data_IF_958029994591
#
_entry.id   IF_958029994591
#
_cell.length_a   1.000
_cell.length_b   1.000
_cell.length_c   1.000
_cell.angle_alpha   90.00
_cell.angle_beta   90.00
_cell.angle_gamma   90.00
#
_symmetry.space_group_name_H-M   'P 1'
#
loop_
_entity.id
_entity.type
_entity.pdbx_description
1 polymer ?
#
# COMPACT_ATOMS: atom_id res chain seq x y z
N UNK A 1 23.13 20.53 -15.74
CA UNK A 1 23.88 19.79 -15.67
C UNK A 1 22.95 18.37 -14.90
N UNK A 2 22.82 17.27 -15.20
CA UNK A 2 22.21 16.39 -14.92
C UNK A 2 23.20 15.62 -13.77
N UNK A 3 22.35 14.39 -12.79
CA UNK A 3 22.86 13.87 -11.81
C UNK A 3 23.87 13.47 -11.57
N UNK A 4 24.87 13.73 -10.79
CA UNK A 4 26.38 13.07 -10.83
C UNK A 4 26.55 12.72 -10.20
N UNK A 5 25.58 12.55 -8.68
CA UNK A 5 26.90 11.77 -7.44
C UNK A 5 25.16 11.33 -6.72
N UNK A 6 25.03 9.84 -5.86
CA UNK A 6 24.35 9.54 -5.51
C UNK A 6 23.79 9.91 -4.25
N UNK A 7 24.35 10.56 -3.87
CA UNK A 7 23.77 11.74 -2.68
C UNK A 7 22.85 12.78 -3.15
N UNK A 8 23.04 13.41 -4.59
CA UNK A 8 22.19 14.18 -4.97
C UNK A 8 21.11 13.80 -5.20
N UNK A 9 21.06 12.40 -5.85
CA UNK A 9 20.07 11.38 -5.94
C UNK A 9 19.30 11.27 -5.11
N UNK A 10 19.59 11.26 -4.16
CA UNK A 10 18.97 10.73 -2.48
C UNK A 10 18.50 12.10 -2.25
N UNK A 11 18.70 13.54 -1.69
CA UNK A 11 18.37 14.79 -1.96
C UNK A 11 17.17 15.10 -2.61
N UNK A 12 17.06 14.62 -3.57
CA UNK A 12 15.96 14.72 -4.47
C UNK A 12 14.99 14.03 -3.75
N UNK A 13 14.68 12.97 -3.58
CA UNK A 13 13.76 12.36 -2.67
C UNK A 13 13.38 12.65 -1.10
N UNK A 14 14.65 13.06 -0.58
CA UNK A 14 14.56 13.72 0.69
C UNK A 14 14.04 14.86 1.00
N UNK A 15 13.96 15.68 0.00
CA UNK A 15 13.36 17.58 -0.31
C UNK A 15 11.85 17.19 -0.33
N UNK A 16 11.69 15.95 -1.06
CA UNK A 16 10.22 15.61 -1.13
C UNK A 16 9.70 14.57 -0.02
N UNK A 17 9.80 14.63 1.34
CA UNK A 17 9.57 13.70 2.45
C UNK A 17 9.64 12.00 2.43
N UNK A 18 10.15 11.77 1.00
CA UNK A 18 10.88 10.42 1.06
C UNK A 18 11.97 9.78 1.75
N UNK A 19 12.12 8.79 2.40
CA UNK A 19 12.80 8.57 3.15
C UNK A 19 13.18 6.91 2.55
N UNK A 20 12.67 6.59 1.93
CA UNK A 20 13.17 5.10 1.05
C UNK A 20 12.84 5.44 -0.75
N UNK A 21 13.98 4.84 -1.44
CA UNK A 21 13.61 5.01 -2.81
C UNK A 21 13.86 3.08 -3.21
N UNK A 22 12.98 3.05 -3.79
CA UNK A 22 12.83 1.69 -4.75
C UNK A 22 13.53 2.26 -6.29
N UNK A 23 14.44 1.13 -6.10
CA UNK A 23 15.26 1.73 -7.58
C UNK A 23 15.17 0.13 -8.70
N UNK A 24 14.96 0.84 -9.41
CA UNK A 24 14.71 -0.24 -10.98
C UNK A 24 15.72 -0.38 -11.92
N UNK A 25 16.53 -1.16 -12.46
CA UNK A 25 17.10 -1.01 -13.83
C UNK A 25 16.37 -1.09 -15.17
N UNK A 26 15.84 -0.36 -16.30
CA UNK A 26 14.53 -0.67 -16.86
C UNK A 26 15.37 -1.28 -17.74
N UNK A 27 14.94 -2.15 -18.42
CA UNK A 27 14.67 -3.06 -19.32
C UNK A 27 14.85 -2.66 -20.47
N UNK A 28 15.67 -2.85 -21.34
CA UNK A 28 16.03 -1.68 -22.98
C UNK A 28 15.01 -1.63 -23.78
N UNK A 29 13.80 -2.46 -23.51
CA UNK A 29 13.04 -3.03 -24.64
C UNK A 29 11.52 -2.42 -24.15
N UNK A 30 10.77 -3.55 -22.59
CA UNK A 30 9.84 -3.38 -22.35
C UNK A 30 9.71 -2.17 -21.16
N UNK A 31 10.41 -1.74 -20.77
CA UNK A 31 10.32 -0.82 -19.40
C UNK A 31 9.89 0.95 -20.01
N UNK A 32 8.74 1.00 -20.66
CA UNK A 32 8.73 2.52 -21.04
C UNK A 32 7.11 2.40 -21.39
N UNK A 33 7.06 3.81 -21.45
CA UNK A 33 5.81 4.20 -22.15
C UNK A 33 4.24 3.74 -22.80
N UNK A 34 4.86 2.81 -23.59
CA UNK A 34 3.76 1.99 -24.12
C UNK A 34 3.10 0.62 -23.40
N UNK A 35 4.85 0.24 -23.01
CA UNK A 35 4.88 -1.09 -22.54
C UNK A 35 4.33 -1.51 -20.85
N UNK A 36 4.43 -0.36 -20.25
CA UNK A 36 4.61 -0.20 -18.81
C UNK A 36 6.21 -0.47 -18.12
N UNK A 37 5.99 -0.47 -16.84
CA UNK A 37 7.02 -0.76 -16.12
C UNK A 37 7.25 -1.77 -15.04
N UNK A 38 7.33 -2.63 -15.31
CA UNK A 38 7.43 -4.25 -14.61
C UNK A 38 7.92 -3.55 -13.26
N UNK A 39 7.27 -3.58 -11.68
CA UNK A 39 7.70 -3.70 -10.78
C UNK A 39 7.69 -4.61 -9.92
N UNK A 40 6.94 -5.37 -9.90
CA UNK A 40 6.78 -6.69 -9.22
C UNK A 40 5.98 -8.14 -9.88
N UNK A 41 6.01 -9.57 -9.26
CA UNK A 41 5.48 -10.53 -10.50
C UNK A 41 4.12 -10.18 -9.27
N UNK A 42 3.67 -9.56 -8.72
CA UNK A 42 2.24 -9.77 -8.29
C UNK A 42 2.23 -7.71 -7.20
N UNK A 43 0.37 -7.70 -7.33
CA UNK A 43 0.71 -6.43 -6.61
C UNK A 43 0.74 -5.76 -5.19
N UNK A 44 0.21 -7.44 -4.47
CA UNK A 44 0.12 -7.52 -2.95
C UNK A 44 1.48 -6.67 -1.82
N UNK A 45 2.64 -6.72 -2.72
CA UNK A 45 4.24 -6.13 -1.92
C UNK A 45 4.26 -4.79 -2.57
N UNK A 46 3.59 -4.39 -3.80
CA UNK A 46 3.30 -3.00 -4.25
C UNK A 46 2.38 -2.17 -3.40
N UNK A 47 1.14 -2.32 -3.29
CA UNK A 47 0.44 -1.81 -2.78
C UNK A 47 0.52 -1.25 -1.32
N UNK A 48 1.30 -2.09 -0.15
CA UNK A 48 1.90 -1.96 0.56
C UNK A 48 2.94 -0.80 0.93
N UNK A 49 4.20 -0.51 -0.60
CA UNK A 49 5.15 0.11 -0.57
C UNK A 49 4.58 1.50 -1.01
N UNK A 50 3.29 1.31 -1.76
CA UNK A 50 2.94 2.98 -2.67
C UNK A 50 1.49 3.49 -1.89
N UNK A 51 0.75 4.34 -1.21
CA UNK A 51 -0.11 4.24 -1.15
C UNK A 51 -0.87 4.83 -2.01
N UNK A 52 -1.85 3.68 -2.11
CA UNK A 52 -3.11 3.52 -3.47
C UNK A 52 -4.44 4.67 -3.06
N UNK A 53 -4.91 5.41 -3.64
CA UNK A 53 -6.08 6.88 -3.46
C UNK A 53 -7.15 5.72 -3.84
N UNK A 54 -7.06 5.16 -4.55
CA UNK A 54 -8.49 4.57 -4.94
C UNK A 54 -7.83 2.62 -6.05
N UNK A 55 -8.43 1.76 -5.68
CA UNK A 55 -8.74 0.51 -6.44
C UNK A 55 -9.81 0.29 -7.33
N UNK A 56 -9.69 0.93 -8.61
CA UNK A 56 -10.73 0.67 -9.39
C UNK A 56 -10.85 -0.75 -10.27
N UNK A 57 -11.60 -2.19 -10.44
CA UNK A 57 -11.66 -3.19 -11.37
C UNK A 57 -11.97 -2.17 -12.96
N UNK A 58 -11.51 -2.88 -13.71
CA UNK A 58 -11.47 -3.05 -15.03
C UNK A 58 -12.09 -3.98 -15.74
N UNK A 59 -13.66 -3.88 -16.25
CA UNK A 59 -13.47 -5.23 -17.55
C UNK A 59 -12.77 -5.10 -17.77
N UNK A 60 -12.70 -6.99 -18.40
CA UNK A 60 -11.75 -7.67 -19.26
C UNK A 60 -11.24 -6.71 -20.45
N UNK A 61 -10.12 -7.25 -20.15
CA UNK A 61 -9.29 -6.83 -21.97
C UNK A 61 -9.66 -7.73 -22.66
N UNK A 62 -10.59 -6.99 -24.01
CA UNK A 62 -11.26 -8.07 -24.90
C UNK A 62 -9.99 -8.36 -26.26
N UNK A 63 -8.96 -7.87 -26.02
CA UNK A 63 -8.01 -8.16 -27.71
C UNK A 63 -7.87 -10.04 -27.94
N UNK A 64 -8.37 -10.06 -28.65
CA UNK A 64 -8.61 -11.47 -29.44
C UNK A 64 -7.21 -12.14 -30.07
N UNK A 65 -6.52 -10.89 -29.89
CA UNK A 65 -5.13 -11.39 -30.72
C UNK A 65 -3.59 -11.99 -30.11
N UNK A 66 -4.12 -12.86 -28.87
CA UNK A 66 -3.31 -13.88 -28.73
C UNK A 66 -4.09 -14.95 -28.17
N UNK A 67 -3.36 -16.16 -28.56
CA UNK A 67 -4.08 -17.35 -28.74
C UNK A 67 -4.21 -18.04 -27.35
N UNK A 68 -3.63 -17.42 -26.07
CA UNK A 68 -3.29 -18.09 -25.00
C UNK A 68 -4.16 -17.27 -23.83
N UNK A 69 -4.50 -16.18 -24.15
CA UNK A 69 -5.52 -15.75 -22.84
C UNK A 69 -6.54 -16.34 -22.50
N UNK A 70 -6.44 -17.00 -21.27
CA UNK A 70 -7.84 -17.00 -20.66
C UNK A 70 -8.57 -15.41 -20.54
N UNK A 71 -9.84 -15.76 -21.09
CA UNK A 71 -10.55 -14.52 -21.03
C UNK A 71 -11.75 -14.69 -19.91
N UNK A 72 -11.49 -13.74 -18.92
CA UNK A 72 -12.30 -13.87 -17.69
C UNK A 72 -11.92 -12.77 -16.88
N UNK A 73 -10.71 -12.98 -16.09
CA UNK A 73 -10.34 -12.15 -14.75
C UNK A 73 -10.36 -10.86 -15.17
N UNK A 74 -11.28 -9.75 -14.30
CA UNK A 74 -10.98 -8.07 -14.29
C UNK A 74 -9.80 -7.61 -13.53
N UNK A 75 -8.88 -6.40 -14.28
CA UNK A 75 -7.56 -6.21 -14.29
C UNK A 75 -7.70 -5.23 -13.18
N UNK A 76 -7.28 -5.97 -12.21
CA UNK A 76 -6.77 -4.44 -11.17
C UNK A 76 -6.00 -3.38 -10.94
N UNK A 77 -6.68 -2.21 -11.52
CA UNK A 77 -6.39 -1.08 -11.46
C UNK A 77 -5.84 -0.12 -9.88
N UNK A 78 -4.96 -0.17 -9.07
CA UNK A 78 -5.10 1.10 -8.22
C UNK A 78 -3.63 1.95 -9.05
N UNK A 79 -4.71 3.23 -8.42
CA UNK A 79 -4.36 4.55 -8.44
C UNK A 79 -3.19 5.08 -7.62
N UNK A 80 -2.42 5.87 -8.41
CA UNK A 80 -1.28 6.71 -7.57
C UNK A 80 -1.76 8.06 -7.33
N UNK A 81 -1.25 8.76 -6.37
CA UNK A 81 -0.58 10.16 -6.46
C UNK A 81 0.82 10.56 -6.86
N UNK A 82 0.87 10.39 -8.14
CA UNK A 82 2.13 10.25 -8.50
C UNK A 82 3.26 11.48 -9.51
N UNK A 83 3.86 11.76 -8.99
CA UNK A 83 4.75 12.97 -9.28
C UNK A 83 6.08 12.56 -10.33
N UNK A 84 6.46 13.09 -10.87
CA UNK A 84 7.48 13.33 -12.03
C UNK A 84 8.70 14.26 -11.27
N UNK A 85 9.62 13.76 -10.69
CA UNK A 85 10.82 14.63 -10.22
C UNK A 85 11.53 15.24 -11.38
N UNK A 86 12.36 16.21 -11.68
CA UNK A 86 13.57 16.63 -12.54
C UNK A 86 14.41 17.18 -12.11
N UNK A 87 15.30 16.64 -12.75
CA UNK A 87 16.78 17.17 -11.94
C UNK A 87 16.98 18.48 -10.95
N UNK A 88 16.14 19.18 -11.30
CA UNK A 88 16.46 20.35 -9.95
C UNK A 88 14.90 20.63 -8.93
N UNK A 89 14.55 18.99 -8.70
CA UNK A 89 13.25 18.80 -7.73
C UNK A 89 12.22 19.75 -8.30
N UNK A 90 11.90 20.20 -9.45
CA UNK A 90 10.24 20.44 -9.68
C UNK A 90 9.53 19.14 -9.94
N UNK A 91 8.54 18.76 -9.56
CA UNK A 91 7.61 18.22 -9.71
C UNK A 91 6.06 18.57 -10.48
N UNK A 92 6.19 17.35 -11.09
CA UNK A 92 5.26 17.20 -12.12
C UNK A 92 4.22 16.16 -11.89
N UNK A 93 2.88 16.47 -11.78
CA UNK A 93 1.92 15.82 -11.49
C UNK A 93 1.49 14.83 -12.42
N UNK A 94 1.33 13.61 -12.69
CA UNK A 94 1.07 12.37 -13.28
C UNK A 94 -0.21 11.87 -13.37
N UNK A 95 -1.67 12.70 -13.41
CA UNK A 95 -3.00 12.09 -12.61
C UNK A 95 -3.23 10.97 -12.81
N UNK A 96 -2.91 10.14 -14.11
CA UNK A 96 -3.32 8.85 -14.42
C UNK A 96 -2.93 7.59 -14.04
N UNK A 97 -2.04 7.99 -13.57
CA UNK A 97 -0.36 6.90 -12.51
C UNK A 97 -1.46 6.02 -12.01
N UNK A 98 -0.94 4.70 -12.33
CA UNK A 98 -1.60 3.94 -11.62
C UNK A 98 -0.36 2.11 -11.76
N UNK A 99 -0.78 0.94 -10.62
CA UNK A 99 -0.27 -0.19 -11.01
C UNK A 99 -1.33 -0.93 -11.39
N UNK A 100 -0.92 -2.50 -12.44
CA UNK A 100 -2.03 -2.76 -13.02
C UNK A 100 -1.50 -3.95 -13.03
N UNK A 101 -2.36 -4.92 -12.29
CA UNK A 101 -2.23 -6.24 -12.27
C UNK A 101 -2.71 -6.94 -12.88
N UNK A 102 -1.94 -7.53 -13.95
CA UNK A 102 -2.86 -9.01 -15.07
C UNK A 102 -2.80 -10.14 -14.98
N UNK A 103 -3.90 -10.51 -14.42
CA UNK A 103 -4.15 -11.96 -14.49
C UNK A 103 -3.40 -12.72 -15.13
N UNK A 104 -3.34 -12.71 -16.46
CA UNK A 104 -2.52 -13.42 -18.40
C UNK A 104 -0.81 -13.57 -17.42
N UNK A 105 -0.30 -12.78 -16.63
CA UNK A 105 1.13 -13.10 -16.78
C UNK A 105 0.99 -12.52 -15.12
N UNK A 106 2.07 -13.64 -13.97
CA UNK A 106 2.55 -13.07 -13.26
C UNK A 106 3.75 -11.53 -13.09
N UNK A 107 2.79 -10.33 -13.54
CA UNK A 107 3.81 -8.98 -13.63
C UNK A 107 2.61 -8.18 -13.05
N UNK A 108 2.97 -7.10 -12.28
CA UNK A 108 2.24 -5.70 -11.70
C UNK A 108 3.19 -4.64 -12.60
N UNK A 109 2.31 -3.66 -12.87
CA UNK A 109 3.12 -2.71 -13.93
C UNK A 109 2.47 -1.47 -13.72
N UNK A 110 3.63 -0.49 -13.31
CA UNK A 110 3.62 0.89 -13.86
C UNK A 110 2.98 1.42 -14.93
N UNK A 111 1.32 2.50 -15.04
CA UNK A 111 0.95 2.78 -16.14
C UNK A 111 0.81 3.99 -16.03
N UNK A 112 0.11 4.96 -16.85
CA UNK A 112 -0.31 5.83 -16.91
C UNK A 112 0.44 7.38 -16.26
N UNK A 113 1.88 7.16 -16.35
CA UNK A 113 2.81 7.86 -15.69
C UNK A 113 2.75 9.17 -16.58
N UNK A 114 2.44 9.17 -17.65
CA UNK A 114 2.54 10.45 -18.72
C UNK A 114 1.26 11.45 -19.21
N UNK A 115 0.36 10.43 -19.29
CA UNK A 115 -0.87 10.80 -19.83
C UNK A 115 -1.39 12.00 -18.64
N UNK A 116 -1.50 13.41 -19.25
CA UNK A 116 -2.33 14.58 -18.51
C UNK A 116 -0.94 15.29 -17.44
N UNK A 117 0.41 14.60 -17.80
CA UNK A 117 1.59 15.02 -17.33
C UNK A 117 1.91 16.21 -17.76
N UNK A 118 2.22 17.62 -17.61
CA UNK A 118 3.15 18.50 -17.77
C UNK A 118 4.14 18.04 -18.49
N UNK A 119 5.09 17.52 -17.50
CA UNK A 119 6.47 16.98 -18.01
C UNK A 119 6.76 15.52 -17.86
N UNK A 120 7.32 15.01 -18.34
CA UNK A 120 7.59 13.89 -18.37
C UNK A 120 8.78 13.19 -18.30
N UNK A 121 9.87 12.56 -18.25
CA UNK A 121 11.25 12.21 -18.60
C UNK A 121 11.26 11.60 -20.19
N UNK A 122 11.82 12.44 -21.40
CA UNK A 122 12.19 12.08 -22.25
C UNK A 122 12.36 10.26 -22.63
N UNK A 123 13.58 9.91 -21.63
CA UNK A 123 13.78 8.54 -21.66
C UNK A 123 12.79 7.46 -21.35
N UNK A 124 11.54 7.65 -21.06
CA UNK A 124 10.84 6.42 -20.72
C UNK A 124 10.35 6.37 -21.75
N UNK A 125 9.79 7.37 -22.69
CA UNK A 125 9.08 7.37 -24.24
C UNK A 125 9.98 6.13 -25.38
N UNK A 126 9.51 4.85 -25.67
CA UNK A 126 9.77 4.29 -26.40
C UNK A 126 10.49 4.91 -27.63
N UNK A 127 9.68 6.02 -28.28
CA UNK A 127 10.00 6.03 -29.07
C UNK A 127 11.31 6.89 -29.11
N UNK A 128 11.76 7.34 -27.72
CA UNK A 128 13.39 8.31 -27.70
C UNK A 128 14.16 7.00 -26.78
N UNK A 129 13.51 6.43 -26.11
CA UNK A 129 14.70 5.35 -25.04
C UNK A 129 16.01 5.14 -25.78
N UNK A 130 15.97 5.03 -27.05
CA UNK A 130 17.26 3.96 -27.48
C UNK A 130 18.43 5.33 -27.47
N UNK A 131 17.96 6.85 -27.74
CA UNK A 131 18.99 7.43 -27.40
C UNK A 131 19.55 7.63 -26.03
N UNK A 132 19.36 7.35 -24.84
CA UNK A 132 19.28 7.24 -23.33
C UNK A 132 20.56 6.23 -23.00
N UNK A 133 20.42 5.38 -23.41
CA UNK A 133 21.31 4.50 -22.84
C UNK A 133 20.57 3.56 -21.82
N UNK A 134 21.61 3.12 -20.99
CA UNK A 134 21.19 2.48 -19.76
C UNK A 134 20.30 3.73 -18.87
N UNK A 135 19.08 2.88 -18.17
CA UNK A 135 18.19 3.77 -17.91
C UNK A 135 17.60 3.08 -16.19
N UNK A 136 17.49 4.47 -14.99
CA UNK A 136 17.40 3.48 -13.78
C UNK A 136 16.28 4.76 -12.90
N UNK A 137 15.47 3.98 -12.26
CA UNK A 137 14.33 4.60 -12.16
C UNK A 137 14.31 4.67 -10.36
N UNK A 138 14.33 5.39 -9.94
CA UNK A 138 13.87 5.83 -8.60
C UNK A 138 12.47 6.11 -8.17
N UNK A 139 11.30 5.03 -7.18
CA UNK A 139 10.50 5.46 -7.12
C UNK A 139 10.49 5.51 -5.45
N UNK A 140 9.68 6.46 -4.53
CA UNK A 140 9.21 6.27 -3.41
C UNK A 140 8.14 6.85 -3.01
N UNK A 141 7.85 6.83 -1.75
CA UNK A 141 6.62 7.41 -1.56
C UNK A 141 6.79 8.49 -0.08
N UNK A 142 6.30 9.63 0.19
CA UNK A 142 6.38 10.79 1.18
C UNK A 142 5.18 9.78 2.43
N UNK A 143 5.29 10.67 3.56
CA UNK A 143 4.31 10.18 4.46
C UNK A 143 2.85 10.80 3.95
N UNK A 144 2.91 11.80 3.15
CA UNK A 144 1.59 12.50 2.86
C UNK A 144 0.45 11.21 1.93
N UNK A 145 1.05 10.47 1.42
CA UNK A 145 0.91 9.70 0.52
C UNK A 145 1.39 10.15 -1.40
N UNK A 146 2.54 11.05 -1.29
CA UNK A 146 2.70 11.31 -2.55
C UNK A 146 3.55 10.19 -2.95
N UNK A 147 3.66 10.06 -4.11
CA UNK A 147 5.04 9.35 -4.50
C UNK A 147 5.04 9.71 -5.70
N UNK A 148 7.00 9.60 -5.78
CA UNK A 148 7.67 10.22 -6.79
C UNK A 148 8.36 9.63 -7.75
N UNK A 149 8.22 9.78 -9.01
CA UNK A 149 9.56 9.22 -9.38
C UNK A 149 10.81 9.81 -10.01
N UNK A 150 11.97 9.73 -10.47
CA UNK A 150 13.04 9.81 -10.78
C UNK A 150 13.81 9.19 -11.97
N UNK A 151 13.94 9.47 -12.56
CA UNK A 151 14.45 8.70 -14.49
C UNK A 151 16.03 9.57 -14.59
N UNK A 152 16.75 8.29 -14.55
CA UNK A 152 18.25 8.74 -14.34
C UNK A 152 18.51 7.82 -15.99
N UNK A 153 19.04 9.08 -16.47
CA UNK A 153 19.92 8.00 -17.84
C UNK A 153 21.43 7.91 -18.62
N UNK A 154 21.68 7.25 -18.44
CA UNK A 154 22.94 6.85 -19.35
C UNK A 154 23.95 8.38 -19.89
N UNK A 155 23.34 9.15 -20.97
CA UNK A 155 23.58 10.28 -21.53
C UNK A 155 23.43 11.50 -21.06
N UNK A 156 22.29 11.55 -20.10
CA UNK A 156 22.25 13.04 -19.11
C UNK A 156 22.45 12.58 -18.04
N UNK A 157 22.89 11.81 -17.49
CA UNK A 157 23.08 11.57 -15.82
C UNK A 157 24.29 10.52 -15.18
N UNK A 158 25.62 11.55 -14.90
CA UNK A 158 26.98 10.84 -14.65
C UNK A 158 26.58 9.67 -13.75
N UNK A 159 25.92 9.14 -12.90
CA UNK A 159 25.71 8.66 -11.81
C UNK A 159 25.62 7.45 -12.28
N UNK A 160 24.71 7.32 -13.54
CA UNK A 160 24.14 5.99 -14.13
C UNK A 160 25.50 4.99 -14.40
N UNK A 161 26.54 5.44 -14.60
CA UNK A 161 27.56 4.69 -14.84
C UNK A 161 28.32 3.69 -13.77
N UNK A 162 28.14 4.65 -12.29
CA UNK A 162 28.45 4.47 -11.28
C UNK A 162 27.59 3.91 -10.01
N UNK A 163 26.30 3.80 -10.63
CA UNK A 163 25.35 3.88 -9.74
C UNK A 163 25.50 2.08 -8.97
N UNK A 164 24.98 2.57 -7.88
CA UNK A 164 26.06 1.17 -6.95
C UNK A 164 25.00 -0.11 -7.20
N UNK A 165 25.46 -1.06 -7.02
CA UNK A 165 24.47 -2.53 -6.99
C UNK A 165 23.52 -2.42 -5.77
N UNK A 166 22.44 -2.82 -5.70
CA UNK A 166 21.60 -2.60 -4.44
C UNK A 166 21.26 -4.20 -4.28
N UNK A 167 20.87 -4.46 -3.06
CA UNK A 167 20.19 -5.52 -2.62
C UNK A 167 18.63 -5.92 -3.40
N UNK A 168 18.24 -6.40 -3.64
CA UNK A 168 16.87 -6.46 -4.05
C UNK A 168 15.79 -6.65 -2.78
N UNK A 169 14.75 -5.94 -2.76
CA UNK A 169 13.84 -5.99 -2.03
C UNK A 169 12.76 -7.35 -1.60
N UNK A 170 12.79 -7.01 -0.50
CA UNK A 170 11.64 -8.21 0.08
C UNK A 170 10.35 -7.78 -0.72
N UNK A 171 9.66 -6.98 -1.49
CA UNK A 171 8.74 -6.73 -2.42
C UNK A 171 8.96 -7.04 -3.69
N UNK A 172 10.00 -7.14 -4.20
CA UNK A 172 9.99 -7.85 -5.78
C UNK A 172 11.70 -7.79 -5.78
N UNK A 173 12.10 -9.01 -6.71
CA UNK A 173 13.66 -9.20 -7.21
C UNK A 173 13.89 -8.17 -7.87
N UNK A 174 12.89 -7.11 -8.91
CA UNK A 174 13.45 -6.59 -9.46
C UNK A 174 13.52 -5.03 -9.09
N UNK A 175 13.19 -4.70 -7.75
CA UNK A 175 13.43 -3.44 -7.53
C UNK A 175 14.74 -3.40 -6.24
N UNK A 176 15.54 -3.08 -6.48
CA UNK A 176 16.43 -2.88 -5.11
C UNK A 176 16.47 -1.73 -4.33
N UNK A 177 16.83 -1.75 -2.96
CA UNK A 177 16.53 -0.67 -2.02
C UNK A 177 17.64 0.49 -2.07
N UNK A 178 17.18 1.40 -1.83
CA UNK A 178 17.98 2.90 -1.14
C UNK A 178 17.03 3.50 -0.05
N UNK A 179 17.97 3.57 0.80
CA UNK A 179 17.72 4.37 2.11
C UNK A 179 18.13 5.84 1.56
N UNK A 180 17.00 7.02 2.21
CA UNK A 180 17.62 8.53 1.58
C UNK A 180 18.79 9.03 2.70
N UNK A 181 18.31 8.49 4.21
CA UNK A 181 19.26 8.94 5.11
C UNK A 181 19.71 7.86 5.57
N UNK A 182 21.53 7.71 5.97
CA UNK A 182 22.22 6.58 6.09
C UNK A 182 22.91 5.96 5.33
N UNK A 183 24.36 5.35 5.26
CA UNK A 183 25.08 4.72 4.67
C UNK A 183 24.79 3.23 4.45
N UNK A 184 23.34 3.47 5.47
CA UNK A 184 23.32 2.06 5.68
C UNK A 184 22.48 0.83 4.63
N UNK A 185 23.77 -0.50 3.78
CA UNK A 185 23.30 -1.03 3.32
C UNK A 185 21.97 -2.32 3.90
N UNK A 186 21.98 -1.66 4.77
CA UNK A 186 20.65 -1.95 5.97
C UNK A 186 19.40 -2.60 5.03
N UNK A 187 18.89 -3.43 5.43
CA UNK A 187 17.31 -3.67 4.42
C UNK A 187 16.37 -3.27 5.69
N UNK A 188 14.96 -2.91 5.06
CA UNK A 188 14.04 -2.52 5.91
C UNK A 188 13.82 -3.13 7.06
N UNK A 189 14.20 -4.77 7.24
CA UNK A 189 13.38 -5.30 8.25
C UNK A 189 15.55 -5.54 9.35
N UNK A 190 16.35 -5.25 8.61
CA UNK A 190 17.33 -4.95 9.93
C UNK A 190 17.30 -3.75 10.35
N UNK A 191 16.80 -3.06 9.92
CA UNK A 191 16.32 -1.14 10.44
C UNK A 191 15.61 -1.37 11.60
N UNK A 192 14.58 -1.81 11.18
CA UNK A 192 13.39 -2.45 12.40
C UNK A 192 13.74 -3.18 13.30
N UNK A 193 14.46 -4.31 12.86
CA UNK A 193 14.85 -4.70 13.94
C UNK A 193 15.73 -4.34 14.88
N UNK A 194 17.03 -3.66 13.98
CA UNK A 194 18.15 -2.39 14.97
C UNK A 194 16.83 -1.32 16.00
N UNK A 195 15.96 -0.83 15.71
CA UNK A 195 15.19 -0.02 16.34
C UNK A 195 14.47 -0.48 17.11
N UNK A 196 14.00 -1.60 17.14
CA UNK A 196 13.13 -2.80 18.23
C UNK A 196 13.84 -3.26 19.54
N UNK A 197 14.77 -3.58 18.78
CA UNK A 197 16.36 -4.02 19.90
C UNK A 197 16.78 -2.65 20.90
N UNK A 198 16.88 -1.61 20.06
CA UNK A 198 17.08 -0.35 20.92
C UNK A 198 15.79 -0.32 21.90
N UNK A 199 14.88 -0.09 21.68
CA UNK A 199 13.37 -0.16 22.73
C UNK A 199 13.51 -0.74 23.65
N UNK A 200 13.72 -2.25 23.14
CA UNK A 200 13.69 -3.74 24.21
C UNK A 200 15.05 -2.82 24.96
N UNK A 201 16.12 -2.55 25.33
CA UNK A 201 17.28 -2.52 25.64
C UNK A 201 17.16 -1.36 26.77
N UNK A 202 16.52 -0.06 26.25
CA UNK A 202 16.20 1.21 27.14
C UNK A 202 14.67 0.22 27.82
N UNK A 203 14.42 -0.18 28.43
CA UNK A 203 13.34 -1.08 29.29
C UNK A 203 12.14 -0.15 28.83
N UNK A 204 11.77 0.24 30.60
CA UNK A 204 10.59 0.54 30.46
C UNK A 204 10.26 2.14 29.99
N UNK A 205 9.37 1.78 28.81
CA UNK A 205 9.16 3.12 28.24
C UNK A 205 7.33 4.28 29.01
N UNK A 206 7.95 5.86 29.19
CA UNK A 206 6.22 6.03 29.65
C UNK A 206 5.01 6.31 28.71
N UNK A 207 4.24 6.25 28.99
CA UNK A 207 3.17 6.34 27.87
C UNK A 207 3.20 7.66 27.20
N UNK A 208 3.37 7.06 25.43
CA UNK A 208 3.50 8.90 24.96
C UNK A 208 2.60 7.93 23.72
N UNK A 209 2.28 9.56 22.86
CA UNK A 209 1.65 9.31 21.43
C UNK A 209 2.74 10.44 21.10
N UNK A 210 2.81 10.25 19.71
CA UNK A 210 3.37 11.21 18.54
C UNK A 210 2.74 11.81 17.91
N UNK A 211 2.49 13.39 18.09
CA UNK A 211 1.14 14.70 17.63
C UNK A 211 2.62 15.52 16.53
N UNK A 212 2.40 14.91 15.96
CA UNK A 212 3.39 15.91 14.25
C UNK A 212 5.02 16.22 15.06
N UNK A 213 5.36 14.93 15.13
CA UNK A 213 6.82 14.89 15.76
C UNK A 213 7.09 15.13 17.23
N UNK A 214 5.74 15.50 17.70
CA UNK A 214 6.22 15.81 19.20
C UNK A 214 5.60 14.83 20.41
N UNK A 215 6.22 14.11 20.77
CA UNK A 215 5.80 13.02 21.78
C UNK A 215 5.11 13.74 23.38
N UNK A 216 4.05 13.07 23.28
CA UNK A 216 3.04 13.95 24.25
C UNK A 216 2.51 12.73 25.23
N UNK A 217 2.64 13.40 26.56
CA UNK A 217 1.58 12.12 27.44
C UNK A 217 0.16 11.95 26.68
N UNK A 218 0.08 10.01 27.13
CA UNK A 218 -1.01 9.40 26.64
C UNK A 218 -1.54 8.58 27.59
N UNK A 219 -2.95 8.71 27.82
CA UNK A 219 -3.47 7.70 28.84
C UNK A 219 -4.92 7.13 28.36
N UNK A 220 -5.01 6.20 27.67
CA UNK A 220 -6.11 4.80 27.15
C UNK A 220 -5.60 3.95 26.66
N UNK A 221 -6.20 2.67 26.28
CA UNK A 221 -6.21 1.30 26.16
C UNK A 221 -5.35 1.35 24.84
N UNK A 222 -5.17 2.13 24.10
CA UNK A 222 -4.05 2.47 22.93
C UNK A 222 -2.92 2.58 23.19
N UNK A 223 -2.40 3.07 24.35
CA UNK A 223 -1.19 3.27 25.07
C UNK A 223 0.02 2.75 24.78
N UNK A 224 0.09 1.18 24.89
CA UNK A 224 0.95 0.20 24.07
C UNK A 224 1.29 1.07 22.42
N UNK A 225 0.45 0.48 21.93
CA UNK A 225 0.45 1.24 20.20
C UNK A 225 1.16 2.37 19.98
N UNK A 226 0.59 3.45 20.72
CA UNK A 226 1.00 4.55 20.54
C UNK A 226 2.77 4.85 21.16
N UNK A 227 2.78 4.03 21.79
CA UNK A 227 4.46 4.32 22.40
C UNK A 227 5.38 3.71 21.47
N UNK A 228 4.81 2.66 21.04
CA UNK A 228 5.61 1.82 19.93
C UNK A 228 6.17 2.73 18.51
N UNK A 229 4.50 3.08 18.07
CA UNK A 229 4.78 3.87 17.31
C UNK A 229 5.82 5.33 17.07
N UNK A 230 5.33 6.19 18.51
CA UNK A 230 6.21 7.20 19.23
C UNK A 230 7.52 6.96 19.08
N UNK A 231 8.28 6.05 19.65
CA UNK A 231 9.41 5.35 19.88
C UNK A 231 10.24 5.10 18.12
N UNK A 232 9.23 4.89 17.19
CA UNK A 232 9.70 4.55 16.20
C UNK A 232 9.49 5.73 14.56
N UNK A 233 9.06 6.76 15.47
CA UNK A 233 8.87 8.06 14.59
C UNK A 233 7.63 8.27 13.88
N UNK A 234 6.95 7.52 14.26
CA UNK A 234 5.80 7.18 13.59
C UNK A 234 4.45 8.14 14.43
N UNK A 235 4.07 8.80 13.74
CA UNK A 235 2.71 10.14 14.12
C UNK A 235 1.84 9.46 14.17
N UNK A 236 0.61 9.75 15.01
CA UNK A 236 -0.87 9.37 15.53
C UNK A 236 -1.88 10.15 14.46
N UNK A 237 -1.87 9.44 13.53
CA UNK A 237 -2.80 10.14 12.55
C UNK A 237 -3.59 8.22 12.13
N UNK A 238 -4.59 8.42 11.48
CA UNK A 238 -5.56 7.71 10.73
C UNK A 238 -5.64 7.46 9.15
N UNK A 239 -4.16 7.27 8.85
CA UNK A 239 -3.68 7.17 7.25
C UNK A 239 -3.33 5.48 7.10
N UNK A 240 -4.12 5.23 6.22
CA UNK A 240 -4.09 3.64 5.67
C UNK A 240 -2.79 2.88 5.08
N UNK A 241 -1.45 3.75 5.77
CA UNK A 241 -0.31 3.04 5.36
C UNK A 241 0.80 2.64 6.39
N UNK A 242 1.67 1.69 5.87
CA UNK A 242 2.62 0.93 6.71
C UNK A 242 3.28 1.67 7.76
N UNK A 243 3.09 1.36 9.40
CA UNK A 243 3.64 2.11 10.07
C UNK A 243 4.75 2.47 10.29
N UNK A 244 5.88 1.50 9.76
CA UNK A 244 7.16 1.93 9.73
C UNK A 244 8.21 0.92 8.86
N UNK A 245 8.92 1.32 7.62
CA UNK A 245 9.53 1.05 6.94
C UNK A 245 8.62 -0.29 5.75
N UNK A 246 7.79 0.23 5.82
CA UNK A 246 6.36 -0.55 4.85
C UNK A 246 6.20 -1.78 5.75
N UNK A 247 6.19 -2.11 6.88
CA UNK A 247 5.69 -2.77 7.90
C UNK A 247 4.97 -2.71 8.65
N UNK A 248 3.44 -2.70 8.71
CA UNK A 248 2.65 -3.00 9.44
C UNK A 248 3.09 -3.21 11.16
N UNK A 249 2.74 -2.43 12.31
CA UNK A 249 3.49 -2.38 13.93
C UNK A 249 2.54 -2.15 14.30
N UNK A 250 2.39 -3.96 14.98
CA UNK A 250 1.59 -4.04 16.15
C UNK A 250 1.75 -4.42 17.26
N UNK A 251 1.62 -3.48 18.65
CA UNK A 251 1.52 -4.16 19.93
C UNK A 251 0.50 -4.38 20.41
N UNK A 252 1.08 -6.08 21.25
CA UNK A 252 -0.19 -6.93 21.61
C UNK A 252 -0.01 -7.31 22.59
N UNK A 253 -1.02 -7.53 23.32
CA UNK A 253 -1.27 -8.29 25.22
C UNK A 253 -2.43 -9.17 25.25
N UNK A 254 -2.36 -10.45 25.03
CA UNK A 254 -2.84 -11.37 25.05
C UNK A 254 -3.17 -12.73 24.12
N UNK A 255 -4.75 -12.69 23.57
CA UNK A 255 -4.52 -14.25 22.66
C UNK A 255 -4.91 -13.53 21.10
N UNK A 256 -5.58 -12.09 21.03
CA UNK A 256 -6.40 -12.43 19.75
C UNK A 256 -5.60 -10.86 19.66
N UNK A 257 -4.86 -10.59 18.50
CA UNK A 257 -4.63 -9.49 17.79
C UNK A 257 -5.37 -8.51 16.39
N UNK A 258 -6.11 -7.39 16.48
CA UNK A 258 -6.76 -6.82 15.64
C UNK A 258 -5.58 -6.39 14.27
N UNK A 259 -6.07 -7.08 13.40
CA UNK A 259 -5.15 -7.30 12.37
C UNK A 259 -5.83 -5.69 11.22
N UNK A 260 -7.50 -5.32 11.28
CA UNK A 260 -7.69 -4.35 10.74
C UNK A 260 -8.80 -4.07 10.88
N UNK A 261 -9.77 -2.33 10.53
CA UNK A 261 -10.49 -2.22 11.24
C UNK A 261 -11.56 -1.64 9.90
N UNK A 262 -12.20 -2.07 9.06
CA UNK A 262 -12.87 -1.84 7.90
C UNK A 262 -14.18 -1.26 7.95
N UNK A 263 -14.85 -0.57 7.62
CA UNK A 263 -16.34 0.02 7.60
C UNK A 263 -17.06 -1.26 6.64
N UNK A 264 -18.22 -1.56 7.02
CA UNK A 264 -19.26 -2.03 6.22
C UNK A 264 -19.69 -1.08 5.35
N UNK A 265 -19.63 -1.40 4.09
CA UNK A 265 -20.33 -0.48 2.86
C UNK A 265 -21.52 -0.84 1.80
N UNK A 266 -21.93 -2.22 2.57
CA UNK A 266 -22.95 -3.14 2.08
C UNK A 266 -23.95 -3.43 3.18
N UNK A 267 -25.59 -4.04 2.77
CA UNK A 267 -26.29 -4.40 3.60
C UNK A 267 -26.69 -3.36 4.59
N UNK A 268 -27.83 -3.83 5.55
CA UNK A 268 -28.09 -2.67 6.59
C UNK A 268 -27.13 -1.91 7.42
N UNK A 269 -25.72 -1.99 7.69
CA UNK A 269 -24.58 -1.19 8.45
C UNK A 269 -24.40 -0.25 7.35
N UNK A 270 -24.66 -0.39 5.18
CA UNK A 270 -24.12 0.60 4.88
C UNK A 270 -25.09 1.30 4.00
N UNK A 271 -26.28 0.52 3.91
CA UNK A 271 -27.42 1.42 3.47
C UNK A 271 -28.40 2.41 4.55
N UNK A 272 -28.40 2.10 5.85
CA UNK A 272 -28.95 2.56 6.72
C UNK A 272 -28.21 3.95 7.51
N UNK A 273 -28.74 4.85 7.93
CA UNK A 273 -28.24 5.81 8.83
C UNK A 273 -27.85 5.06 10.37
N UNK A 274 -26.54 5.22 10.78
CA UNK A 274 -25.87 5.02 12.23
C UNK A 274 -27.13 4.76 13.02
N UNK A 275 -28.31 5.79 13.31
CA UNK A 275 -29.41 5.40 14.45
C UNK A 275 -30.16 4.62 14.20
N UNK A 276 -30.40 4.79 13.05
CA UNK A 276 -31.30 3.32 12.42
C UNK A 276 -31.07 2.27 12.42
N UNK A 277 -29.70 2.31 12.09
CA UNK A 277 -28.64 0.51 12.42
C UNK A 277 -28.70 0.10 13.50
N UNK A 278 -28.70 1.16 14.48
CA UNK A 278 -28.50 0.89 15.99
C UNK A 278 -29.63 0.59 16.38
N UNK A 279 -30.80 1.11 15.95
CA UNK A 279 -32.38 1.34 16.64
C UNK A 279 -32.85 -0.17 16.26
N UNK A 280 -32.47 -0.55 14.62
CA UNK A 280 -32.84 -1.97 14.58
C UNK A 280 -32.00 -3.19 14.84
N UNK A 281 -30.64 -3.01 14.61
CA UNK A 281 -29.77 -4.34 15.17
C UNK A 281 -29.04 -4.15 16.34
N UNK A 282 -28.80 -3.01 16.73
CA UNK A 282 -28.44 -2.94 18.47
C UNK A 282 -29.12 -3.44 19.56
N UNK A 283 -27.92 -3.68 20.57
CA UNK A 283 -28.95 -4.54 22.00
C UNK A 283 -28.35 -3.14 22.86
N UNK A 284 -28.89 -3.04 24.11
CA UNK A 284 -28.54 -2.30 25.03
C UNK A 284 -27.63 -3.16 25.75
N UNK A 285 -26.79 -1.91 26.20
CA UNK A 285 -25.24 -1.87 26.55
C UNK A 285 -25.22 -2.44 28.18
N UNK A 286 -24.45 -3.45 28.62
CA UNK A 286 -24.65 -4.11 29.83
C UNK A 286 -24.42 -3.14 31.04
N UNK A 287 -24.03 -2.18 30.83
CA UNK A 287 -23.48 -0.80 31.70
C UNK A 287 -24.93 -0.23 31.79
N UNK A 288 -26.32 -0.58 31.15
CA UNK A 288 -27.87 0.46 31.62
C UNK A 288 -27.42 1.61 31.82
N UNK A 289 -26.62 2.18 30.61
CA UNK A 289 -26.06 3.69 30.58
C UNK A 289 -27.00 4.28 29.37
N UNK A 290 -28.03 3.61 29.32
CA UNK A 290 -28.58 4.09 27.60
C UNK A 290 -27.94 3.56 26.67
N UNK A 291 -26.66 3.61 26.46
CA UNK A 291 -26.28 2.84 25.12
C UNK A 291 -26.51 1.63 25.08
N UNK A 292 -26.87 2.15 22.96
CA UNK A 292 -26.59 0.81 22.22
C UNK A 292 -25.35 0.28 21.86
N UNK A 293 -25.79 -0.81 21.76
CA UNK A 293 -24.42 -1.62 21.11
C UNK A 293 -24.76 -2.61 19.53
N UNK A 294 -23.89 -2.66 18.85
CA UNK A 294 -23.63 -3.67 17.68
C UNK A 294 -22.33 -4.46 18.15
N UNK A 295 -22.15 -5.04 18.72
CA UNK A 295 -20.81 -6.23 19.21
C UNK A 295 -20.78 -7.44 19.25
N UNK A 296 -19.58 -8.38 19.24
CA UNK A 296 -19.78 -9.80 19.21
C UNK A 296 -18.54 -9.96 18.73
N UNK A 297 -18.13 -11.23 18.18
CA UNK A 297 -17.43 -12.42 17.85
C UNK A 297 -18.33 -13.40 16.84
N UNK A 298 -18.43 -12.92 15.43
CA UNK A 298 -18.90 -14.08 14.72
C UNK A 298 -17.49 -14.42 13.47
N UNK A 299 -18.31 -15.46 13.50
CA UNK A 299 -17.23 -16.40 12.76
C UNK A 299 -17.26 -17.45 12.01
N UNK A 300 -16.70 -17.18 10.45
CA UNK A 300 -17.26 -17.99 9.28
C UNK A 300 -17.83 -19.42 9.57
N UNK A 301 -19.07 -19.61 9.02
CA UNK A 301 -19.76 -20.90 9.03
C UNK A 301 -19.87 -21.36 10.32
N UNK A 302 -20.05 -20.60 11.36
CA UNK A 302 -21.08 -20.66 12.87
C UNK A 302 -21.22 -19.64 13.63
N UNK A 303 -22.83 -19.95 13.79
CA UNK A 303 -23.16 -18.61 14.67
C UNK A 303 -22.86 -18.45 15.54
N UNK A 304 -23.15 -16.96 16.08
CA UNK A 304 -22.18 -16.72 16.92
C UNK A 304 -23.57 -16.75 18.50
N UNK A 305 -23.17 -17.71 19.22
CA UNK A 305 -24.24 -17.85 20.81
C UNK A 305 -24.51 -16.47 21.62
N UNK A 306 -23.82 -15.03 21.31
CA UNK A 306 -24.33 -14.24 21.72
C UNK A 306 -25.77 -13.19 20.69
N UNK A 307 -25.44 -13.31 19.54
CA UNK A 307 -26.30 -12.53 18.71
C UNK A 307 -26.92 -12.97 17.70
N UNK A 308 -26.99 -14.29 17.72
CA UNK A 308 -27.37 -15.22 15.98
C UNK A 308 -26.39 -15.01 15.23
N UNK A 309 -26.29 -14.12 14.53
CA UNK A 309 -25.61 -14.01 13.38
C UNK A 309 -24.11 -14.51 12.93
N UNK A 310 -24.21 -14.79 11.91
CA UNK A 310 -23.08 -15.38 11.41
C UNK A 310 -21.90 -14.34 10.57
N UNK A 311 -20.60 -14.88 10.45
CA UNK A 311 -19.80 -14.08 9.18
C UNK A 311 -19.94 -14.97 8.30
N UNK A 312 -20.53 -14.30 7.22
CA UNK A 312 -20.41 -15.22 5.60
C UNK A 312 -18.65 -14.18 5.29
N UNK A 313 -17.93 -15.96 4.43
CA UNK A 313 -17.43 -15.07 3.62
C UNK A 313 -17.61 -15.47 2.21
N UNK A 314 -17.69 -14.84 0.77
CA UNK A 314 -19.02 -15.41 0.03
C UNK A 314 -17.60 -15.13 -1.36
N UNK A 315 -17.41 -15.75 -2.79
CA UNK A 315 -17.14 -15.76 -3.49
C UNK A 315 -15.29 -16.60 -3.01
N UNK A 316 -15.63 -17.39 -2.20
CA UNK A 316 -14.24 -18.03 -1.79
C UNK A 316 -14.52 -19.69 -2.43
N UNK A 317 -14.07 -20.16 -3.08
CA UNK A 317 -14.21 -22.05 -3.16
C UNK A 317 -13.18 -22.32 -1.98
N UNK A 318 -13.47 -22.74 -0.87
CA UNK A 318 -12.43 -23.70 0.70
C UNK A 318 -11.57 -24.76 -0.55
N UNK A 319 -12.28 -25.46 -1.26
CA UNK A 319 -11.08 -26.58 -2.20
C UNK A 319 -10.24 -25.98 -2.99
N UNK A 320 -10.05 -25.16 -3.25
CA UNK A 320 -9.28 -24.24 -4.57
C UNK A 320 -8.23 -23.55 -3.88
N UNK A 321 -8.93 -22.76 -2.90
CA UNK A 321 -8.62 -21.64 -2.59
C UNK A 321 -8.61 -20.22 -3.42
N UNK A 322 -9.59 -20.56 -4.50
CA UNK A 322 -9.54 -19.19 -5.54
C UNK A 322 -10.61 -18.97 -5.21
N UNK A 323 -10.96 -17.51 -5.65
CA UNK A 323 -12.28 -16.04 -5.28
C UNK A 323 -12.53 -16.52 -6.92
N UNK A 324 -14.16 -16.25 -6.35
CA UNK A 324 -14.65 -15.98 -7.76
C UNK A 324 -14.55 -15.06 -8.71
N UNK A 325 -14.41 -14.82 -10.16
CA UNK A 325 -13.72 -14.46 -11.31
C UNK A 325 -15.15 -13.31 -10.88
N UNK A 326 -16.13 -13.27 -10.79
CA UNK A 326 -17.13 -11.99 -10.39
C UNK A 326 -16.67 -11.61 -9.07
N UNK A 327 -16.27 -10.36 -9.40
CA UNK A 327 -16.39 -9.45 -8.01
C UNK A 327 -17.22 -8.99 -7.00
N UNK A 328 -18.23 -8.52 -7.70
CA UNK A 328 -19.72 -8.49 -6.97
C UNK A 328 -19.78 -9.58 -6.05
N UNK A 329 -19.16 -10.48 -6.50
CA UNK A 329 -19.72 -11.59 -5.45
C UNK A 329 -18.74 -12.36 -4.27
N UNK A 330 -17.56 -11.54 -4.48
CA UNK A 330 -16.29 -11.11 -3.26
C UNK A 330 -16.70 -10.37 -2.52
N UNK A 331 -17.58 -11.40 -1.24
CA UNK A 331 -17.78 -10.26 0.18
C UNK A 331 -17.62 -10.50 1.22
N UNK A 332 -17.01 -10.06 2.52
CA UNK A 332 -17.28 -10.59 3.82
C UNK A 332 -18.01 -9.63 4.51
N UNK A 333 -19.08 -10.26 5.33
CA UNK A 333 -20.34 -9.64 6.12
C UNK A 333 -20.43 -10.81 6.94
N UNK A 334 -21.87 -9.82 7.56
CA UNK A 334 -22.68 -10.46 8.67
C UNK A 334 -24.16 -10.63 8.55
N UNK A 335 -24.04 -12.19 8.56
CA UNK A 335 -25.68 -12.70 8.07
C UNK A 335 -26.59 -12.69 9.03
N UNK A 336 -27.89 -12.74 9.21
CA UNK A 336 -28.42 -13.71 9.82
C UNK A 336 -29.17 -14.43 9.15
N UNK A 337 -28.40 -16.40 9.12
CA UNK A 337 -28.90 -17.11 8.91
C UNK A 337 -30.59 -17.67 9.12
N UNK A 338 -31.04 -17.26 10.16
CA UNK A 338 -32.70 -17.88 9.89
C UNK A 338 -33.48 -17.14 9.05
N UNK A 339 -32.94 -15.38 8.97
CA UNK A 339 -33.92 -15.06 8.24
C UNK A 339 -33.42 -14.39 6.73
N UNK A 340 -31.83 -15.00 6.46
CA UNK A 340 -31.44 -14.59 4.82
C UNK A 340 -31.37 -13.29 5.11
N UNK A 341 -31.07 -12.41 5.89
CA UNK A 341 -30.86 -11.04 6.14
C UNK A 341 -29.64 -10.71 6.08
N UNK A 342 -28.73 -9.59 5.17
CA UNK A 342 -27.58 -9.12 5.02
C UNK A 342 -27.59 -7.42 5.91
N UNK A 343 -26.95 -8.24 7.19
CA UNK A 343 -26.50 -7.23 8.41
C UNK A 343 -25.68 -6.36 7.59
N UNK A 344 -24.29 -6.19 7.60
CA UNK A 344 -23.39 -5.60 6.87
C UNK A 344 -22.05 -6.08 6.30
N UNK A 345 -21.43 -5.48 5.70
CA UNK A 345 -20.26 -6.24 4.72
C UNK A 345 -19.72 -5.38 4.16
#
# INVERSE_FOLDING_TARGET
MGISTINHFRNLFNDVGVDRIFVKILASKQDNDKNQIVLASQLEGLINAFPVRETRLREPSSSTKKRKSAAGRPITEAHLNYFWLDQNGNRYHAPDTKLIEYFQYPEARLSGFIKGCEWAPAAIRRTKQAAFGKRILGIGANRAGEIFGLLLSERDDRLVSEFPELAPSGISGVLGILNVTGDTTATPQEQLTGELRAIVAAGWHASVRNKGGTLVPFKGNQGAGYTLEALLGVETNALKEPDAYGHEIKSFRGNKISLMTPTADMGAEGDLTFRDFMMTYGWDGKKDDGSRRFTGVHRAGKPSTSTRYQLEVSGLDLKSGEFSDKPDEIFVGITDPELGTFIGG
#
